data_IF_776603987959
#
_entry.id   IF_776603987959
#
_cell.length_a   1.000
_cell.length_b   1.000
_cell.length_c   1.000
_cell.angle_alpha   90.00
_cell.angle_beta   90.00
_cell.angle_gamma   90.00
#
_symmetry.space_group_name_H-M   'P 1'
#
loop_
_entity.id
_entity.type
_entity.pdbx_description
1 polymer ?
#
# COMPACT_ATOMS: atom_id res chain seq x y z
N UNK A 1 28.83 -14.00 -21.84
CA UNK A 1 28.44 -13.34 -20.14
C UNK A 1 27.13 -12.49 -19.76
N UNK A 2 25.54 -13.65 -19.60
CA UNK A 2 24.77 -12.62 -19.42
C UNK A 2 25.33 -11.80 -17.79
N UNK A 3 25.05 -10.41 -18.29
CA UNK A 3 24.92 -9.48 -17.23
C UNK A 3 23.83 -10.08 -15.93
N UNK A 4 24.20 -10.47 -14.42
CA UNK A 4 23.47 -10.59 -13.89
C UNK A 4 22.30 -9.49 -13.58
N UNK A 5 21.30 -9.40 -14.47
CA UNK A 5 19.88 -7.99 -14.08
C UNK A 5 19.57 -8.35 -13.15
N UNK A 6 20.18 -7.26 -12.07
CA UNK A 6 19.13 -7.04 -10.68
C UNK A 6 17.93 -7.42 -10.54
N UNK A 7 17.54 -8.36 -9.75
CA UNK A 7 15.90 -8.00 -9.98
C UNK A 7 15.33 -7.04 -9.58
N UNK A 8 14.04 -6.56 -9.30
CA UNK A 8 13.50 -5.40 -9.78
C UNK A 8 13.12 -4.86 -8.09
N UNK A 9 13.05 -3.98 -7.57
CA UNK A 9 12.71 -3.73 -6.19
C UNK A 9 11.42 -3.19 -5.74
N UNK A 10 10.53 -3.64 -4.38
CA UNK A 10 8.71 -3.93 -4.44
C UNK A 10 8.93 -2.77 -3.26
N UNK A 11 8.51 -1.11 -3.97
CA UNK A 11 8.40 -0.18 -2.73
C UNK A 11 6.81 -0.44 -2.62
N UNK A 12 6.45 -0.25 -1.11
CA UNK A 12 4.69 0.73 -1.20
C UNK A 12 4.38 1.59 -0.50
N UNK A 13 3.73 2.71 -0.48
CA UNK A 13 3.01 3.17 0.45
C UNK A 13 1.61 2.93 1.08
N UNK A 14 1.70 3.35 2.37
CA UNK A 14 0.84 2.85 3.29
C UNK A 14 0.00 4.01 4.16
N UNK A 15 -0.99 3.44 4.45
CA UNK A 15 -1.07 5.11 5.44
C UNK A 15 -3.15 5.08 5.21
N UNK A 16 -3.70 5.67 5.95
CA UNK A 16 -4.96 6.09 6.01
C UNK A 16 -5.31 6.86 4.56
N UNK A 17 -7.01 7.15 4.07
CA UNK A 17 -7.09 7.79 3.00
C UNK A 17 -7.03 9.38 3.06
N UNK A 18 -6.55 10.05 2.40
CA UNK A 18 -6.28 11.29 2.65
C UNK A 18 -4.84 11.78 2.71
N UNK A 19 -3.61 10.64 3.42
CA UNK A 19 -2.67 10.96 3.52
C UNK A 19 -1.47 11.60 3.00
N UNK A 20 -1.78 11.06 1.34
CA UNK A 20 -1.03 11.63 0.34
C UNK A 20 -0.25 10.50 -0.65
N UNK A 21 -0.71 8.74 -0.60
CA UNK A 21 0.65 7.96 -0.63
C UNK A 21 0.29 8.14 -2.40
N UNK A 22 -0.94 8.04 -3.18
CA UNK A 22 -0.86 8.46 -4.15
C UNK A 22 -0.15 9.56 -5.16
N UNK A 23 0.11 10.62 -4.42
CA UNK A 23 0.77 11.39 -4.83
C UNK A 23 2.37 11.24 -4.67
N UNK A 24 2.95 10.76 -3.69
CA UNK A 24 4.37 10.60 -3.49
C UNK A 24 4.57 9.00 -3.92
N UNK A 25 3.75 7.92 -4.24
CA UNK A 25 3.78 7.05 -5.16
C UNK A 25 4.61 7.60 -6.35
N UNK A 26 3.85 8.46 -7.10
CA UNK A 26 3.58 8.71 -8.67
C UNK A 26 5.16 9.53 -8.75
N UNK A 27 4.92 10.99 -7.68
CA UNK A 27 6.43 11.38 -7.69
C UNK A 27 7.63 10.53 -7.82
N UNK A 28 7.39 9.50 -6.72
CA UNK A 28 8.33 8.53 -6.86
C UNK A 28 9.38 7.76 -7.77
N UNK A 29 7.94 7.31 -8.75
CA UNK A 29 8.54 6.63 -10.06
C UNK A 29 9.21 7.56 -11.09
N UNK A 30 8.33 9.06 -11.18
CA UNK A 30 8.85 10.12 -11.96
C UNK A 30 10.51 10.27 -11.53
N UNK A 31 10.98 10.51 -10.11
CA UNK A 31 12.15 10.67 -9.77
C UNK A 31 13.23 9.24 -9.95
N UNK A 32 12.77 8.17 -10.01
CA UNK A 32 13.25 6.81 -10.30
C UNK A 32 13.69 6.81 -11.94
N UNK A 33 12.67 7.67 -12.48
CA UNK A 33 13.25 7.79 -14.14
C UNK A 33 14.07 8.32 -14.47
N UNK A 34 13.87 9.69 -13.50
CA UNK A 34 15.35 10.46 -13.52
C UNK A 34 16.88 10.50 -13.52
N UNK A 35 16.60 9.13 -12.63
CA UNK A 35 17.74 8.17 -12.45
C UNK A 35 18.65 6.92 -13.15
N UNK A 36 17.49 6.71 -14.53
CA UNK A 36 17.34 6.03 -15.28
C UNK A 36 16.83 4.21 -14.59
N UNK A 37 16.24 4.70 -13.36
CA UNK A 37 15.54 3.55 -13.10
C UNK A 37 14.38 3.06 -13.82
N UNK A 38 13.52 1.85 -14.94
CA UNK A 38 12.64 1.77 -14.74
C UNK A 38 11.77 0.96 -13.84
N UNK A 39 10.60 1.94 -13.41
CA UNK A 39 9.91 1.65 -12.46
C UNK A 39 8.16 1.77 -12.93
N UNK A 40 7.48 1.25 -12.07
CA UNK A 40 5.90 1.35 -12.74
C UNK A 40 4.82 1.15 -11.59
N UNK A 41 3.99 2.02 -11.68
CA UNK A 41 2.79 1.94 -10.50
C UNK A 41 2.00 1.32 -10.29
N UNK A 42 1.62 0.35 -9.15
CA UNK A 42 0.09 -0.07 -8.94
C UNK A 42 -0.34 0.31 -7.96
N UNK A 43 -1.75 -0.04 -7.76
CA UNK A 43 -2.56 0.63 -6.58
C UNK A 43 -3.48 -1.11 -6.44
N UNK A 44 -3.91 -1.08 -5.14
CA UNK A 44 -4.99 -1.80 -4.52
C UNK A 44 -6.01 -0.89 -3.77
N UNK A 45 -6.93 -1.82 -4.02
CA UNK A 45 -7.51 -3.20 -5.01
C UNK A 45 -7.43 -2.80 -6.19
N UNK A 46 -7.13 -3.52 -7.13
CA UNK A 46 -7.51 -2.93 -8.91
C UNK A 46 -6.37 -3.30 -8.95
N UNK A 47 -5.46 -2.63 -10.96
CA UNK A 47 -4.37 -2.55 -11.67
C UNK A 47 -4.78 -3.79 -12.29
N UNK A 48 -5.40 -4.71 -12.90
CA UNK A 48 -5.60 -6.00 -13.44
C UNK A 48 -7.61 -6.11 -13.49
N UNK A 49 -7.96 -6.11 -14.66
CA UNK A 49 -8.96 -6.17 -14.75
C UNK A 49 -9.69 -7.18 -14.25
N UNK A 50 -9.73 -8.38 -13.18
CA UNK A 50 -10.01 -9.33 -12.58
C UNK A 50 -10.11 -8.31 -11.02
N UNK A 51 -8.77 -8.01 -10.99
CA UNK A 51 -8.68 -7.08 -9.55
C UNK A 51 -9.48 -5.74 -9.80
N UNK A 52 -9.70 -4.89 -10.62
CA UNK A 52 -10.62 -4.20 -11.07
C UNK A 52 -12.21 -4.14 -10.59
N UNK A 53 -13.07 -5.66 -11.27
CA UNK A 53 -13.89 -6.00 -10.58
C UNK A 53 -14.61 -6.29 -9.18
N UNK A 54 -13.31 -7.38 -8.72
CA UNK A 54 -13.66 -6.84 -7.15
C UNK A 54 -13.24 -5.81 -6.62
N UNK A 55 -12.43 -4.74 -6.92
CA UNK A 55 -12.62 -3.44 -6.37
C UNK A 55 -14.08 -2.72 -6.43
N UNK A 56 -14.96 -3.12 -7.81
CA UNK A 56 -16.01 -2.68 -8.00
C UNK A 56 -16.94 -2.98 -6.96
N UNK A 57 -17.17 -4.24 -6.29
CA UNK A 57 -18.07 -5.14 -5.15
C UNK A 57 -17.21 -4.26 -4.00
N UNK A 58 -16.24 -4.53 -3.70
CA UNK A 58 -15.74 -3.97 -2.34
C UNK A 58 -16.29 -2.14 -2.32
N UNK A 59 -15.77 -1.20 -3.04
CA UNK A 59 -16.27 -0.18 -2.91
C UNK A 59 -17.37 0.57 -3.37
N UNK A 60 -18.28 -0.07 -4.17
CA UNK A 60 -19.59 0.21 -4.53
C UNK A 60 -20.71 -1.09 -4.51
N UNK A 61 -20.73 -1.90 -3.63
CA UNK A 61 -21.57 -3.14 -3.33
C UNK A 61 -22.54 -2.17 -2.37
N UNK A 62 -24.25 -2.50 -2.89
CA UNK A 62 -25.06 -1.33 -2.17
C UNK A 62 -25.51 -2.59 -1.13
N UNK A 63 -25.51 -3.69 -1.20
CA UNK A 63 -25.76 -4.58 -0.01
C UNK A 63 -24.52 -4.58 0.98
N UNK A 64 -24.82 -4.89 2.14
CA UNK A 64 -23.97 -5.24 3.03
C UNK A 64 -23.42 -6.05 3.09
N UNK A 65 -21.65 -6.53 3.10
CA UNK A 65 -20.52 -7.17 2.88
C UNK A 65 -20.07 -7.49 4.54
N UNK A 66 -19.88 -8.67 4.69
CA UNK A 66 -19.18 -9.42 5.82
C UNK A 66 -18.14 -8.86 5.97
N UNK A 67 -17.60 -8.63 7.38
CA UNK A 67 -15.81 -8.29 7.29
C UNK A 67 -14.58 -9.11 6.75
N UNK A 68 -15.42 -10.44 6.48
CA UNK A 68 -14.45 -11.35 6.51
C UNK A 68 -14.55 -11.67 5.07
N UNK A 69 -15.94 -11.36 3.98
CA UNK A 69 -15.90 -11.53 2.82
C UNK A 69 -15.18 -10.25 1.72
N UNK A 70 -15.29 -9.06 2.78
CA UNK A 70 -14.43 -7.75 2.58
C UNK A 70 -12.70 -8.42 2.65
N UNK A 71 -12.11 -8.83 3.70
CA UNK A 71 -11.11 -9.13 3.69
C UNK A 71 -10.48 -10.07 2.93
N UNK A 72 -11.14 -11.42 2.35
CA UNK A 72 -11.17 -12.32 1.27
C UNK A 72 -11.14 -11.87 -0.16
N UNK A 73 -11.83 -10.39 -0.63
CA UNK A 73 -12.20 -9.84 -1.72
C UNK A 73 -10.81 -9.16 -1.72
N UNK A 74 -10.66 -8.51 -0.79
CA UNK A 74 -9.00 -7.65 -0.93
C UNK A 74 -7.82 -8.78 -1.10
N UNK A 75 -7.95 -9.93 -0.47
CA UNK A 75 -6.47 -10.51 -0.74
C UNK A 75 -6.66 -11.00 -1.91
N UNK A 76 -8.16 -11.32 -2.54
CA UNK A 76 -7.98 -12.16 -3.77
C UNK A 76 -7.47 -11.07 -5.10
N UNK A 77 -8.08 -9.91 -4.89
CA UNK A 77 -7.45 -8.89 -5.86
C UNK A 77 -6.13 -8.76 -5.92
N UNK A 78 -5.62 -8.75 -4.16
CA UNK A 78 -4.14 -8.55 -4.41
C UNK A 78 -3.26 -10.27 -5.20
N UNK A 79 -3.85 -11.10 -4.87
CA UNK A 79 -3.28 -12.44 -5.40
C UNK A 79 -2.86 -12.29 -6.90
N UNK A 80 -4.26 -11.90 -7.38
CA UNK A 80 -4.50 -11.58 -8.88
C UNK A 80 -3.28 -10.79 -9.28
N UNK A 81 -3.28 -9.52 -8.81
CA UNK A 81 -2.09 -8.33 -9.01
C UNK A 81 -1.23 -9.22 -8.88
N UNK A 82 -0.97 -9.39 -7.98
CA UNK A 82 0.45 -9.96 -7.68
C UNK A 82 1.33 -11.30 -8.68
N UNK A 83 0.26 -11.83 -9.00
CA UNK A 83 0.71 -12.95 -9.89
C UNK A 83 0.63 -11.89 -11.31
N UNK A 84 -0.35 -11.39 -11.55
CA UNK A 84 -0.11 -11.10 -13.35
C UNK A 84 0.63 -9.80 -13.43
N UNK A 85 1.06 -9.56 -12.43
CA UNK A 85 1.66 -7.67 -12.64
C UNK A 85 3.03 -7.81 -11.89
N UNK A 86 2.39 -7.39 -11.01
CA UNK A 86 4.10 -7.21 -9.63
C UNK A 86 5.40 -8.28 -10.02
N UNK A 87 5.36 -9.29 -9.89
CA UNK A 87 5.80 -10.38 -9.98
C UNK A 87 6.48 -10.50 -11.09
N UNK A 88 5.59 -10.45 -12.49
CA UNK A 88 6.90 -10.65 -13.75
C UNK A 88 7.17 -9.19 -13.76
N UNK A 89 7.16 -7.70 -13.24
CA UNK A 89 7.70 -6.82 -13.50
C UNK A 89 9.02 -6.66 -12.62
N UNK A 90 8.78 -7.75 -11.62
CA UNK A 90 10.20 -7.58 -10.67
C UNK A 90 11.34 -8.40 -11.19
N UNK A 91 10.69 -9.51 -11.40
CA UNK A 91 11.86 -10.83 -12.37
C UNK A 91 11.83 -10.42 -13.31
N UNK A 92 11.77 -9.38 -13.60
CA UNK A 92 12.28 -8.53 -15.60
C UNK A 92 13.08 -7.10 -15.40
N UNK A 93 13.03 -7.13 -13.86
CA UNK A 93 14.34 -6.18 -13.43
C UNK A 93 13.70 -4.95 -13.07
N UNK A 94 12.37 -4.78 -13.32
CA UNK A 94 11.32 -3.58 -13.41
C UNK A 94 11.27 -2.93 -11.91
N UNK A 95 11.13 -1.78 -11.00
CA UNK A 95 10.94 -1.36 -10.13
C UNK A 95 9.34 -1.65 -9.63
N UNK A 96 8.38 -1.80 -8.38
CA UNK A 96 7.28 -1.85 -8.62
C UNK A 96 6.96 -0.70 -7.22
N UNK A 97 6.13 0.06 -7.78
CA UNK A 97 5.81 0.94 -6.62
C UNK A 97 4.13 1.13 -6.00
N UNK A 98 3.72 0.51 -5.00
CA UNK A 98 2.16 -0.30 -5.34
C UNK A 98 1.86 1.06 -4.01
N UNK A 99 0.43 1.77 -4.60
CA UNK A 99 -0.29 2.28 -3.56
C UNK A 99 -1.06 1.38 -2.63
N UNK A 100 -0.70 1.06 -2.00
CA UNK A 100 -1.19 0.09 -0.74
C UNK A 100 -0.38 -1.67 -1.47
N UNK A 101 -0.76 -2.07 -0.30
CA UNK A 101 -0.07 -3.78 -0.27
C UNK A 101 -0.88 -4.43 1.21
N UNK A 102 -0.07 -5.75 1.24
CA UNK A 102 -0.45 -6.48 2.66
C UNK A 102 -0.80 -5.70 3.79
N UNK A 103 0.00 -4.69 4.18
CA UNK A 103 -0.24 -3.97 5.09
C UNK A 103 -1.26 -3.21 5.26
N UNK A 104 -1.85 -2.81 4.71
CA UNK A 104 -3.55 -2.35 4.39
C UNK A 104 -4.34 -2.85 4.98
N UNK A 105 -4.37 -4.35 4.34
CA UNK A 105 -5.20 -5.25 4.84
C UNK A 105 -5.13 -5.81 6.10
N UNK A 106 -3.97 -5.81 6.66
CA UNK A 106 -3.37 -5.86 8.25
C UNK A 106 -4.08 -4.99 9.15
N UNK A 107 -3.96 -3.40 8.55
CA UNK A 107 -4.45 -1.96 9.15
C UNK A 107 -6.06 -1.90 9.02
N UNK A 108 -6.30 -2.28 7.93
CA UNK A 108 -8.21 -2.03 7.78
C UNK A 108 -9.16 -3.25 8.93
N UNK A 109 -8.44 -4.33 8.08
CA UNK A 109 -9.45 -5.72 8.28
C UNK A 109 -9.15 -6.22 9.50
N UNK A 110 -7.42 -5.82 9.38
CA UNK A 110 -7.00 -6.47 11.23
C UNK A 110 -7.39 -5.21 12.10
N UNK A 111 -6.93 -4.19 12.25
CA UNK A 111 -7.18 -3.02 13.72
C UNK A 111 -8.62 -2.65 12.88
N UNK A 112 -9.21 -1.92 11.89
CA UNK A 112 -10.45 -1.44 11.77
C UNK A 112 -11.65 -1.75 11.77
N UNK A 113 -11.55 -3.70 11.43
CA UNK A 113 -12.58 -4.68 11.61
C UNK A 113 -12.60 -5.50 12.61
N UNK A 114 -11.05 -5.46 13.41
CA UNK A 114 -11.23 -6.61 14.58
C UNK A 114 -10.96 -7.92 14.32
N UNK A 115 -10.45 -8.22 12.64
CA UNK A 115 -10.31 -9.15 12.49
C UNK A 115 -9.04 -9.76 13.13
N UNK A 116 -9.04 -11.16 13.01
CA UNK A 116 -7.26 -11.77 13.80
C UNK A 116 -6.17 -11.47 12.40
N UNK A 117 -5.69 -10.50 12.73
CA UNK A 117 -3.72 -10.15 12.10
C UNK A 117 -3.08 -11.19 11.49
N UNK A 118 -2.97 -12.32 12.53
CA UNK A 118 -1.99 -13.28 12.28
C UNK A 118 -2.73 -13.64 10.89
N UNK A 119 -4.34 -14.16 11.33
CA UNK A 119 -4.93 -14.88 10.17
C UNK A 119 -4.84 -14.48 8.46
N UNK A 120 -5.05 -13.27 8.61
CA UNK A 120 -4.84 -12.22 7.74
C UNK A 120 -3.98 -12.12 7.47
N UNK A 121 -2.27 -12.04 8.26
CA UNK A 121 -1.08 -12.36 7.53
C UNK A 121 -0.72 -13.60 6.60
N UNK A 122 -1.35 -14.69 7.39
CA UNK A 122 -1.26 -16.37 6.78
C UNK A 122 -2.36 -16.23 5.45
N UNK A 123 -3.36 -15.48 5.41
CA UNK A 123 -3.76 -15.70 4.11
C UNK A 123 -3.56 -14.72 3.35
N UNK A 124 -2.74 -13.71 3.65
CA UNK A 124 -2.01 -12.89 2.28
C UNK A 124 -0.78 -13.37 1.75
N UNK A 125 0.10 -13.87 2.77
CA UNK A 125 1.53 -14.91 2.66
C UNK A 125 0.98 -15.84 1.58
N UNK A 126 -0.03 -16.79 2.14
CA UNK A 126 -0.38 -17.59 0.67
C UNK A 126 -0.76 -16.66 -0.51
N UNK A 127 -1.52 -15.72 -0.77
CA UNK A 127 -2.23 -14.78 -1.62
C UNK A 127 -0.87 -14.08 -2.60
N UNK A 128 -0.06 -13.91 -1.98
CA UNK A 128 1.07 -12.81 -2.33
C UNK A 128 2.54 -14.18 -2.71
N UNK A 129 2.62 -15.34 -2.71
CA UNK A 129 3.72 -15.93 -2.98
C UNK A 129 4.57 -15.82 -1.66
N UNK A 130 4.41 -15.60 -0.81
CA UNK A 130 5.03 -14.38 0.55
C UNK A 130 5.84 -13.38 0.28
N UNK A 131 5.50 -12.74 -0.92
CA UNK A 131 6.44 -11.73 -1.42
C UNK A 131 6.23 -10.23 -0.54
N UNK A 132 6.95 -10.05 -0.10
CA UNK A 132 7.32 -8.98 1.04
C UNK A 132 7.82 -7.59 0.03
N UNK A 133 6.98 -6.38 0.45
CA UNK A 133 8.66 -4.87 -0.01
C UNK A 133 9.77 -4.80 0.69
N UNK A 134 10.63 -4.41 -0.04
CA UNK A 134 11.75 -4.10 -0.01
C UNK A 134 11.69 -2.97 1.29
N UNK A 135 11.10 -1.88 0.53
CA UNK A 135 10.44 -0.80 1.85
C UNK A 135 9.04 -0.65 1.82
N UNK A 136 8.61 -0.52 2.70
CA UNK A 136 7.08 0.29 3.21
C UNK A 136 7.06 1.92 3.35
N UNK A 137 6.67 2.82 2.93
CA UNK A 137 6.52 3.87 3.33
C UNK A 137 5.07 4.08 4.27
N UNK A 138 5.25 4.24 5.58
CA UNK A 138 4.06 4.55 6.35
C UNK A 138 3.78 6.21 6.12
N UNK A 139 2.90 6.42 5.64
CA UNK A 139 2.77 8.33 6.24
C UNK A 139 1.57 8.63 6.72
N UNK A 140 2.25 9.13 7.90
CA UNK A 140 1.24 9.45 9.23
C UNK A 140 0.54 11.02 9.20
N UNK A 141 -0.41 10.82 8.92
CA UNK A 141 -1.16 11.79 9.56
C UNK A 141 -2.05 11.91 11.06
N UNK A 142 -2.58 13.33 11.61
CA UNK A 142 -3.64 12.79 12.32
C UNK A 142 -5.00 12.94 11.37
N UNK A 143 -5.86 12.04 11.70
CA UNK A 143 -7.40 11.40 11.57
C UNK A 143 -8.00 12.44 10.55
N UNK A 144 -8.40 14.01 11.70
CA UNK A 144 -8.93 14.83 11.46
C UNK A 144 -8.51 15.75 9.95
N UNK A 145 -6.76 15.70 9.51
CA UNK A 145 -6.27 16.19 8.82
C UNK A 145 -6.36 15.41 7.54
N UNK A 146 -6.31 13.90 7.96
CA UNK A 146 -6.77 13.31 6.58
C UNK A 146 -7.77 13.61 5.93
N UNK A 147 -8.98 13.52 7.05
CA UNK A 147 -10.48 13.88 6.73
C UNK A 147 -11.04 15.22 5.70
N UNK A 148 -9.98 16.42 6.00
CA UNK A 148 -9.70 17.67 6.07
C UNK A 148 -9.27 17.12 3.99
N UNK A 149 -8.40 16.74 3.76
CA UNK A 149 -7.81 16.39 2.20
C UNK A 149 -8.59 15.32 1.95
N UNK A 150 -9.85 14.63 2.26
CA UNK A 150 -10.43 14.14 1.43
C UNK A 150 -11.49 14.44 0.54
N UNK A 151 -12.09 14.02 -0.92
CA UNK A 151 -13.00 14.52 -1.14
C UNK A 151 -14.55 14.32 -0.83
N UNK A 152 -15.33 15.44 -0.85
CA UNK A 152 -16.88 14.84 -0.60
C UNK A 152 -17.62 13.66 -0.78
N UNK A 153 -17.48 12.97 -2.24
CA UNK A 153 -17.73 11.53 -2.68
C UNK A 153 -16.87 10.61 -1.67
N UNK A 154 -17.16 9.44 -1.03
CA UNK A 154 -16.94 8.74 -0.04
C UNK A 154 -17.15 7.43 -0.46
N UNK A 155 -16.50 6.32 -0.68
CA UNK A 155 -16.40 5.08 -1.20
C UNK A 155 -16.97 4.27 0.53
N UNK A 156 -16.80 3.60 0.40
CA UNK A 156 -18.00 2.75 1.16
C UNK A 156 -17.07 2.43 2.53
N UNK A 157 -15.25 2.27 2.10
CA UNK A 157 -14.66 2.01 2.91
C UNK A 157 -14.67 3.40 3.96
N UNK A 158 -13.86 5.01 2.78
CA UNK A 158 -14.17 5.67 3.60
C UNK A 158 -15.06 6.34 4.13
N UNK A 159 -16.38 5.93 4.18
CA UNK A 159 -17.40 6.05 5.01
C UNK A 159 -17.70 5.91 6.10
N UNK A 160 -16.76 4.90 6.30
CA UNK A 160 -16.77 4.42 7.97
C UNK A 160 -15.89 5.65 8.80
N UNK A 161 -16.61 5.74 10.08
CA UNK A 161 -16.06 7.21 10.98
C UNK A 161 -14.68 7.21 11.58
N UNK A 162 -14.55 7.94 12.45
CA UNK A 162 -12.90 8.57 13.10
C UNK A 162 -12.80 7.55 13.84
N UNK A 163 -13.44 6.79 14.81
CA UNK A 163 -12.72 5.54 15.35
C UNK A 163 -12.53 4.70 14.66
N UNK A 164 -12.91 4.13 13.36
CA UNK A 164 -12.54 3.11 12.54
C UNK A 164 -11.30 3.30 11.80
N UNK A 165 -10.81 4.77 11.72
CA UNK A 165 -10.14 5.16 11.10
C UNK A 165 -8.80 4.97 12.04
N UNK A 166 -9.23 5.78 12.88
CA UNK A 166 -8.05 5.64 14.27
C UNK A 166 -7.38 4.25 14.27
N UNK A 167 -8.23 3.19 14.87
CA UNK A 167 -7.99 1.72 14.89
C UNK A 167 -6.99 1.51 13.82
N UNK A 168 -7.28 2.06 12.66
CA UNK A 168 -6.34 2.00 11.29
C UNK A 168 -5.04 2.12 11.43
N UNK A 169 -4.86 3.26 11.81
CA UNK A 169 -3.65 4.28 12.32
C UNK A 169 -3.23 3.48 13.09
N UNK A 170 -3.89 3.00 14.40
CA UNK A 170 -2.70 2.91 15.74
C UNK A 170 -2.70 1.55 15.16
N UNK A 171 -2.90 0.54 14.45
CA UNK A 171 -2.45 -0.67 13.62
C UNK A 171 -1.39 -0.44 12.43
N UNK A 172 -1.40 0.68 11.53
CA UNK A 172 0.02 1.05 10.97
C UNK A 172 1.16 0.84 11.56
N UNK A 173 0.87 1.88 13.16
CA UNK A 173 2.41 2.45 14.11
C UNK A 173 2.51 0.98 14.78
N UNK A 174 1.65 0.42 14.80
CA UNK A 174 2.09 -0.96 15.76
C UNK A 174 2.86 -2.35 14.65
N UNK A 175 2.48 -2.10 13.18
CA UNK A 175 3.35 -2.40 12.34
C UNK A 175 4.66 -2.05 12.06
N UNK A 176 4.73 -0.59 12.03
CA UNK A 176 6.07 0.38 12.09
C UNK A 176 6.96 -0.28 13.07
N UNK A 177 6.45 -0.53 14.31
CA UNK A 177 6.95 -0.71 15.61
C UNK A 177 7.59 -2.54 15.63
N UNK A 178 7.05 -3.06 14.85
CA UNK A 178 7.39 -4.76 14.55
C UNK A 178 8.36 -4.63 13.82
N UNK A 179 8.05 -3.99 12.74
CA UNK A 179 9.06 -4.22 11.72
C UNK A 179 9.51 -2.95 10.96
N UNK A 180 10.45 -2.21 12.00
CA UNK A 180 11.18 -0.85 11.46
C UNK A 180 12.10 -0.75 10.32
N UNK A 181 12.93 -2.01 10.40
CA UNK A 181 13.65 -2.29 9.07
C UNK A 181 13.13 -2.20 7.57
N UNK A 182 11.50 -2.47 7.26
CA UNK A 182 10.72 -2.14 6.27
C UNK A 182 9.76 -1.37 6.06
N UNK A 183 9.35 -1.30 7.42
CA UNK A 183 7.87 0.03 7.42
C UNK A 183 8.64 1.28 8.31
N UNK A 184 8.78 1.80 7.31
CA UNK A 184 9.29 3.56 7.38
C UNK A 184 8.67 4.13 7.91
N UNK A 185 8.52 5.06 8.92
CA UNK A 185 7.01 5.91 9.35
C UNK A 185 7.46 7.58 8.67
N UNK A 186 6.48 8.01 8.10
CA UNK A 186 7.15 9.27 7.48
C UNK A 186 5.59 10.33 8.07
N UNK A 187 6.48 11.43 8.76
CA UNK A 187 5.45 12.73 8.87
C UNK A 187 5.08 13.27 8.02
N UNK A 188 3.18 12.54 7.82
CA UNK A 188 2.66 13.61 6.32
C UNK A 188 2.04 14.85 6.56
N UNK A 189 2.53 15.79 7.67
CA UNK A 189 1.88 16.59 7.96
C UNK A 189 2.69 17.57 7.57
N UNK A 190 4.08 17.43 6.73
CA UNK A 190 4.71 18.39 6.06
C UNK A 190 3.86 18.81 4.80
N UNK A 191 4.67 19.62 4.09
CA UNK A 191 4.20 19.55 2.48
C UNK A 191 4.50 18.73 1.53
N UNK A 192 4.20 18.54 0.59
CA UNK A 192 4.04 17.27 -0.28
C UNK A 192 5.98 17.32 -0.86
N UNK A 193 6.51 18.26 -0.74
CA UNK A 193 7.58 18.38 -1.26
C UNK A 193 8.65 18.07 -0.21
N UNK A 194 8.33 18.28 0.93
CA UNK A 194 9.19 18.11 2.32
C UNK A 194 8.76 16.30 2.40
N UNK A 195 7.27 15.69 2.28
CA UNK A 195 7.58 14.22 2.64
C UNK A 195 8.23 13.87 1.29
N UNK A 196 8.24 14.22 0.45
CA UNK A 196 9.14 13.33 -1.00
C UNK A 196 10.67 13.34 -0.45
N UNK A 197 10.81 14.62 -0.09
CA UNK A 197 12.71 14.31 0.47
C UNK A 197 13.00 13.45 1.27
N UNK A 198 12.16 13.30 2.43
CA UNK A 198 12.17 12.50 3.46
C UNK A 198 12.32 11.27 2.74
N UNK A 199 10.72 10.97 1.90
CA UNK A 199 10.71 9.66 1.51
C UNK A 199 12.17 9.16 0.30
N UNK A 200 12.78 10.39 -0.43
CA UNK A 200 13.85 9.57 -1.15
C UNK A 200 15.30 9.51 -0.53
N UNK A 201 15.39 10.56 0.28
CA UNK A 201 16.33 10.52 1.36
C UNK A 201 16.57 8.79 1.85
N UNK A 202 15.30 8.19 2.25
CA UNK A 202 15.18 6.61 2.57
C UNK A 202 15.36 5.94 1.30
N UNK A 203 14.88 6.06 0.36
CA UNK A 203 15.80 5.56 -1.11
C UNK A 203 16.71 5.58 -1.37
N UNK A 204 17.51 6.30 -1.19
CA UNK A 204 19.04 6.48 -1.65
C UNK A 204 19.94 5.85 -0.27
N UNK A 205 19.31 5.49 0.93
CA UNK A 205 19.79 4.88 2.06
C UNK A 205 20.02 3.58 2.06
N UNK A 206 18.66 3.09 1.52
CA UNK A 206 18.61 1.21 1.42
C UNK A 206 19.10 1.21 0.10
N UNK A 207 18.87 1.86 -0.80
CA UNK A 207 19.08 1.40 -1.92
C UNK A 207 20.49 1.78 -2.92
N UNK A 208 21.50 2.62 -2.40
CA UNK A 208 22.47 3.00 -2.67
C UNK A 208 22.23 4.25 -3.54
N UNK A 209 21.78 4.50 -4.28
CA UNK A 209 20.62 5.80 -5.36
C UNK A 209 21.87 6.92 -5.05
#
# INVERSE_FOLDING_TARGET
MIESTSSGKFITFEGVDGCGKSTQAEKLVEKLFEVDISAVTVREPGGDPISESIRKLLLHAEESMSDRAEALLMIASRAQLTDKVILPHIINGKWVVADRYADSTLAYQGGGRGLSVKALDEINNFGTYTLKPDITFFIDIPIEKANERMSVSRDRIEKEGSNFQQRVRDQYLALNSKNPDRVVLINGEQSIDKVFEDIWSKMKEKFNL
#
